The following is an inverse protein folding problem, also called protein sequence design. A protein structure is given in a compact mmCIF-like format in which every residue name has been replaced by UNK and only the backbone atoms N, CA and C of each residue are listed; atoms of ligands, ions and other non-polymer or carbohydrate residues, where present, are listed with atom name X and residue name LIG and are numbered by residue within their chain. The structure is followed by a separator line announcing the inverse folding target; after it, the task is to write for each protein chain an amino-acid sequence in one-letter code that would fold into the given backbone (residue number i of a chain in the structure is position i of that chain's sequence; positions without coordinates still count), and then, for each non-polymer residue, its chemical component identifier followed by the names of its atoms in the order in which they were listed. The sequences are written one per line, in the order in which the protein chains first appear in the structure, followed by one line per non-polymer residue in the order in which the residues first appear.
data_IF_087152758522
#
_entry.id   IF_087152758522
#
_cell.length_a   1.000
_cell.length_b   1.000
_cell.length_c   1.000
_cell.angle_alpha   90.00
_cell.angle_beta   90.00
_cell.angle_gamma   90.00
#
_symmetry.space_group_name_H-M   'P 1'
#
loop_
_entity.id
_entity.type
_entity.pdbx_description
1 polymer ?
#
# COMPACT_ATOMS: atom_id res chain seq x y z
N UNK A 1 23.54 4.46 13.68
CA UNK A 1 22.32 4.15 14.03
C UNK A 1 21.54 3.46 13.00
N UNK A 2 20.49 2.50 12.24
CA UNK A 2 19.45 2.89 11.42
C UNK A 2 18.63 3.16 12.18
N UNK A 3 17.91 4.53 11.81
CA UNK A 3 16.48 4.90 11.89
C UNK A 3 16.10 3.64 11.73
N UNK A 4 14.92 4.15 12.71
CA UNK A 4 13.52 2.98 13.14
C UNK A 4 12.62 3.36 11.78
N UNK A 5 11.85 1.86 11.03
CA UNK A 5 11.16 2.72 9.95
C UNK A 5 10.11 3.46 9.82
N UNK A 6 9.64 3.38 11.43
CA UNK A 6 8.41 4.38 11.73
C UNK A 6 8.73 5.87 11.81
N UNK A 7 10.19 6.10 11.45
CA UNK A 7 10.55 7.55 11.48
C UNK A 7 10.54 8.39 9.98
N UNK A 8 9.81 7.15 9.13
CA UNK A 8 10.01 7.69 7.83
C UNK A 8 8.04 8.18 7.31
N UNK A 9 8.06 9.21 7.32
CA UNK A 9 6.87 9.82 6.88
C UNK A 9 5.87 8.75 5.87
N UNK A 10 6.38 8.99 5.12
CA UNK A 10 5.81 8.16 3.90
C UNK A 10 5.50 6.55 4.02
N UNK A 11 6.20 5.80 5.11
CA UNK A 11 5.68 4.55 5.91
C UNK A 11 4.75 4.52 6.81
N UNK A 12 4.68 5.16 7.81
CA UNK A 12 3.95 5.40 8.92
C UNK A 12 2.53 6.19 7.57
N UNK A 13 2.17 6.95 7.01
CA UNK A 13 0.58 7.64 5.95
C UNK A 13 0.77 6.55 5.32
N UNK A 14 1.27 5.85 4.54
CA UNK A 14 1.20 4.32 3.99
C UNK A 14 0.45 3.21 4.51
N UNK A 15 0.85 3.32 5.77
CA UNK A 15 0.52 1.96 6.71
C UNK A 15 -1.09 2.62 7.08
N UNK A 16 -0.99 4.06 7.83
CA UNK A 16 -2.39 4.54 8.25
C UNK A 16 -3.71 4.55 6.91
N UNK A 17 -2.83 4.88 5.47
CA UNK A 17 -3.97 4.76 4.29
C UNK A 17 -3.98 3.75 4.31
N UNK A 18 -3.50 2.26 4.81
CA UNK A 18 -4.14 0.98 4.26
C UNK A 18 -5.12 0.45 5.33
N UNK A 19 -5.05 0.72 6.47
CA UNK A 19 -5.87 0.80 7.16
C UNK A 19 -7.54 1.50 7.15
N UNK A 20 -6.95 2.74 6.53
CA UNK A 20 -8.06 3.24 6.37
C UNK A 20 -8.96 3.23 5.11
N UNK A 21 -8.73 2.17 4.20
CA UNK A 21 -8.76 1.80 3.13
C UNK A 21 -9.85 0.38 3.22
N UNK A 22 -9.48 -0.66 4.28
CA UNK A 22 -9.38 -1.47 5.01
C UNK A 22 -11.07 -1.70 5.61
N UNK A 23 -10.59 -0.24 6.40
CA UNK A 23 -12.07 0.24 6.91
C UNK A 23 -13.37 0.27 5.92
N UNK A 24 -13.20 1.24 5.07
CA UNK A 24 -14.01 1.56 3.68
C UNK A 24 -14.65 -0.20 3.25
N UNK A 25 -13.50 -0.57 2.91
CA UNK A 25 -13.84 -1.55 2.07
C UNK A 25 -14.76 -2.78 3.23
N UNK A 26 -14.58 -2.77 4.41
CA UNK A 26 -15.16 -3.81 5.52
C UNK A 26 -16.75 -3.58 5.47
N UNK A 27 -16.96 -2.20 4.96
CA UNK A 27 -18.53 -1.91 5.20
C UNK A 27 -19.21 -2.33 3.68
N UNK A 28 -18.63 -2.34 2.89
CA UNK A 28 -19.64 -2.93 1.16
C UNK A 28 -19.93 -4.51 1.79
N UNK A 29 -21.30 -4.59 0.34
CA UNK A 29 -21.89 -5.58 0.55
C UNK A 29 -20.67 -6.24 -0.35
N UNK A 30 -21.27 -7.65 0.20
CA UNK A 30 -20.47 -9.29 0.19
C UNK A 30 -20.03 -9.08 -1.53
N UNK A 31 -20.56 -9.30 -2.87
CA UNK A 31 -20.14 -8.60 -4.20
C UNK A 31 -19.13 -7.84 -4.14
N UNK A 32 -19.67 -6.64 -3.88
CA UNK A 32 -18.57 -5.43 -4.02
C UNK A 32 -17.13 -5.67 -3.30
N UNK A 33 -17.63 -6.43 -1.92
CA UNK A 33 -15.83 -6.92 -1.48
C UNK A 33 -15.32 -7.70 -1.61
N UNK A 34 -16.09 -8.66 -2.03
CA UNK A 34 -15.36 -9.91 -2.83
C UNK A 34 -14.86 -9.29 -4.30
N UNK A 35 -15.01 -8.06 -5.23
CA UNK A 35 -14.28 -8.24 -6.43
C UNK A 35 -14.00 -6.65 -5.99
N UNK A 36 -13.87 -5.83 -6.25
CA UNK A 36 -13.29 -4.53 -5.85
C UNK A 36 -13.02 -4.65 -4.82
N UNK A 37 -13.24 -4.57 -3.72
CA UNK A 37 -12.95 -4.67 -2.08
C UNK A 37 -11.75 -5.10 -1.94
N UNK A 38 -11.66 -6.45 -1.85
CA UNK A 38 -10.32 -7.12 -2.03
C UNK A 38 -9.18 -6.05 -2.90
N UNK A 39 -9.96 -6.41 -3.97
CA UNK A 39 -8.05 -5.82 -4.95
C UNK A 39 -7.65 -4.06 -4.37
N UNK A 40 -8.48 -3.64 -3.76
CA UNK A 40 -8.32 -2.54 -3.57
C UNK A 40 -7.48 -2.42 -2.16
N UNK A 41 -7.87 -3.18 -1.30
CA UNK A 41 -7.39 -3.66 -0.21
C UNK A 41 -5.86 -3.69 -0.48
N UNK A 42 -5.92 -5.02 -1.42
CA UNK A 42 -4.31 -5.46 -1.40
C UNK A 42 -3.17 -4.39 -2.29
N UNK A 43 -3.85 -3.84 -2.80
CA UNK A 43 -2.95 -2.32 -3.52
C UNK A 43 -2.80 -1.57 -2.31
N UNK A 44 -3.47 -1.02 -1.87
CA UNK A 44 -3.56 -0.13 -0.73
C UNK A 44 -2.15 -1.01 0.52
N UNK A 45 -2.50 -2.17 1.02
CA UNK A 45 -1.22 -2.39 1.74
C UNK A 45 0.23 -3.11 0.77
N UNK A 46 0.08 -3.34 -0.16
CA UNK A 46 1.33 -2.96 -0.79
C UNK A 46 2.30 -2.15 -1.12
N UNK A 47 1.86 -1.00 -0.76
CA UNK A 47 2.74 0.16 -0.79
C UNK A 47 3.46 0.33 0.72
N UNK A 48 2.75 0.53 1.87
CA UNK A 48 3.57 0.02 3.10
C UNK A 48 4.68 -0.98 3.24
N UNK A 49 3.97 -2.44 2.58
CA UNK A 49 4.59 -3.77 2.63
C UNK A 49 5.97 -3.66 1.68
N UNK A 50 6.19 -2.56 0.47
CA UNK A 50 6.92 -2.30 -0.20
C UNK A 50 7.91 -1.60 0.15
N UNK A 51 7.22 -0.66 1.02
CA UNK A 51 8.40 0.49 1.76
C UNK A 51 9.09 -0.39 3.05
N UNK A 52 8.45 -1.11 3.68
CA UNK A 52 9.40 -1.89 4.48
C UNK A 52 10.32 -2.96 4.04
N UNK A 53 9.85 -3.33 2.69
CA UNK A 53 10.56 -4.32 2.02
C UNK A 53 11.93 -3.77 2.03
N UNK A 54 11.73 -3.01 0.95
CA UNK A 54 12.98 -2.04 0.76
C UNK A 54 13.84 -1.27 1.90
N UNK A 55 13.43 -0.90 2.90
CA UNK A 55 13.75 -0.29 4.29
C UNK A 55 14.88 -1.17 4.63
N UNK A 56 14.06 -2.84 4.68
CA UNK A 56 15.02 -3.92 5.21
C UNK A 56 15.85 -4.43 4.27
N UNK A 57 16.72 -3.52 3.25
CA UNK A 57 17.71 -3.97 2.30
C UNK A 57 18.62 -2.97 2.60
N UNK A 58 20.18 -4.19 1.75
CA UNK A 58 21.24 -3.43 2.56
C UNK A 58 22.18 -2.43 1.48
N UNK A 59 21.44 -2.44 -0.02
CA UNK A 59 21.94 -1.96 -1.07
C UNK A 59 20.60 -0.52 -1.53
N UNK A 60 21.38 0.70 -1.69
CA UNK A 60 20.22 1.46 -2.40
C UNK A 60 19.60 0.96 -3.69
N UNK A 61 20.20 0.34 -4.13
CA UNK A 61 19.08 -0.08 -5.85
C UNK A 61 18.22 -0.73 -5.15
N UNK A 62 18.44 -1.84 -4.20
CA UNK A 62 17.29 -2.54 -4.16
C UNK A 62 16.44 -1.88 -3.32
N UNK A 63 16.26 -0.92 -2.43
CA UNK A 63 15.53 -0.03 -1.61
C UNK A 63 14.82 0.41 -2.98
N UNK A 64 15.57 1.63 -3.71
CA UNK A 64 14.93 1.75 -5.17
C UNK A 64 13.85 1.43 -5.86
N UNK A 65 14.23 -0.31 -6.05
CA UNK A 65 13.63 -0.96 -6.68
C UNK A 65 12.15 -1.23 -6.51
N UNK A 66 12.30 -1.38 -5.04
CA UNK A 66 11.06 -1.28 -3.74
C UNK A 66 10.42 -0.24 -3.74
N UNK A 67 10.61 1.02 -4.44
CA UNK A 67 10.02 1.95 -3.94
C UNK A 67 9.09 2.21 -5.07
N UNK A 68 9.81 1.87 -6.27
CA UNK A 68 9.50 2.02 -7.41
C UNK A 68 7.84 0.69 -7.46
N UNK A 69 7.90 -0.34 -6.67
CA UNK A 69 6.69 -1.31 -6.91
C UNK A 69 5.67 -0.63 -5.58
N UNK A 70 6.14 0.13 -5.09
CA UNK A 70 5.06 0.73 -4.08
C UNK A 70 4.46 2.33 -4.72
N UNK A 71 5.08 2.62 -5.84
CA UNK A 71 4.23 3.68 -6.84
C UNK A 71 3.36 2.92 -7.25
N UNK A 72 3.93 1.53 -7.80
CA UNK A 72 3.19 0.69 -8.80
C UNK A 72 1.80 0.34 -8.21
N UNK A 73 1.93 0.10 -6.98
CA UNK A 73 0.78 -0.42 -6.13
C UNK A 73 -0.20 0.61 -5.89
N UNK A 74 0.65 2.06 -5.87
CA UNK A 74 -0.34 3.26 -6.16
C UNK A 74 -1.10 3.78 -6.92
N UNK A 75 -0.39 3.46 -7.83
CA UNK A 75 -1.36 4.13 -9.45
C UNK A 75 -2.29 2.65 -10.08
N UNK A 76 -2.04 1.28 -9.21
CA UNK A 76 -3.13 0.18 -9.34
C UNK A 76 -4.47 0.67 -8.54
N UNK A 77 -3.98 0.92 -7.42
CA UNK A 77 -4.70 1.55 -6.41
C UNK A 77 -6.34 2.73 -6.88
N UNK A 78 -5.72 3.56 -7.73
CA UNK A 78 -5.91 4.71 -8.70
C UNK A 78 -7.00 3.98 -9.25
N UNK A 79 -6.51 3.03 -9.88
CA UNK A 79 -7.16 2.27 -11.57
C UNK A 79 -8.29 1.52 -10.84
N UNK A 80 -8.17 1.31 -9.51
CA UNK A 80 -9.41 0.06 -8.85
C UNK A 80 -10.31 0.93 -8.21
N UNK A 81 -10.19 2.49 -8.14
CA UNK A 81 -10.81 3.42 -7.52
C UNK A 81 -11.68 4.18 -8.54
N UNK A 82 -11.12 4.71 -9.69
CA UNK A 82 -11.94 4.88 -10.67
C UNK A 82 -12.62 3.47 -11.84
N UNK A 83 -12.48 2.29 -11.35
CA UNK A 83 -13.47 1.66 -11.56
C UNK A 83 -14.89 1.39 -10.51
N UNK A 84 -14.93 1.51 -9.48
CA UNK A 84 -15.64 1.71 -8.51
C UNK A 84 -16.47 3.21 -8.58
N UNK A 85 -16.34 4.34 -9.28
CA UNK A 85 -17.00 5.36 -10.03
C UNK A 85 -17.84 4.62 -11.11
#
# INVERSE_FOLDING_TARGET
MRKDIKSLDVYTESLAFSNHIWQICTEWDYFARKTFGVQLVRAADSISANIAEGYGRFHYKENLKFCYYARGSFEELKDWIRKAE
#
